data_IF_460287159934
#
_entry.id   IF_460287159934
#
_cell.length_a   1.000
_cell.length_b   1.000
_cell.length_c   1.000
_cell.angle_alpha   90.00
_cell.angle_beta   90.00
_cell.angle_gamma   90.00
#
_symmetry.space_group_name_H-M   'P 1'
#
loop_
_entity.id
_entity.type
_entity.pdbx_description
1 polymer ?
#
# COMPACT_ATOMS: atom_id res chain seq x y z
N UNK A 1 3.79 15.87 5.45
CA UNK A 1 4.12 14.55 4.07
C UNK A 1 5.28 13.33 4.83
N UNK A 2 4.72 12.65 5.65
CA UNK A 2 5.12 11.48 6.55
C UNK A 2 5.54 10.11 6.09
N UNK A 3 6.66 10.07 6.37
CA UNK A 3 7.51 8.74 5.79
C UNK A 3 7.54 7.93 6.58
N UNK A 4 6.91 6.83 6.24
CA UNK A 4 7.29 5.49 7.15
C UNK A 4 7.75 4.25 6.69
N UNK A 5 8.58 3.56 7.00
CA UNK A 5 9.60 2.44 6.88
C UNK A 5 8.56 1.11 6.80
N UNK A 6 8.78 0.59 6.04
CA UNK A 6 7.46 -0.63 5.96
C UNK A 6 7.69 -1.46 6.95
N UNK A 7 9.51 -1.86 6.73
CA UNK A 7 10.06 -3.08 7.87
C UNK A 7 10.08 -2.77 9.04
N UNK A 8 9.77 -0.90 9.44
CA UNK A 8 9.18 -1.21 11.42
C UNK A 8 7.32 -0.78 11.41
N UNK A 9 6.60 -1.28 9.75
CA UNK A 9 5.48 -1.28 10.49
C UNK A 9 4.73 -2.49 10.10
N UNK A 10 5.56 -3.98 9.92
CA UNK A 10 5.10 -5.01 9.67
C UNK A 10 6.47 -5.99 9.37
N UNK A 11 6.33 -7.26 10.61
CA UNK A 11 7.67 -8.31 10.30
C UNK A 11 7.32 -8.95 8.89
N UNK A 12 6.88 -8.92 7.32
CA UNK A 12 7.06 -9.42 6.51
C UNK A 12 5.87 -9.29 5.37
N UNK A 13 6.04 -9.36 3.97
CA UNK A 13 5.20 -8.64 2.78
C UNK A 13 4.87 -9.65 2.56
N UNK A 14 4.59 -10.75 2.95
CA UNK A 14 4.29 -11.92 2.41
C UNK A 14 2.67 -12.56 2.68
N UNK A 15 1.69 -12.00 3.96
CA UNK A 15 1.23 -12.44 4.61
C UNK A 15 -0.26 -11.52 4.60
N UNK A 16 -0.99 -12.11 4.54
CA UNK A 16 -2.86 -11.62 5.82
C UNK A 16 -2.61 -11.05 6.50
N UNK A 17 -2.06 -11.68 7.53
CA UNK A 17 -2.10 -10.74 9.21
C UNK A 17 -1.19 -9.49 8.61
N UNK A 18 0.03 -9.35 7.88
CA UNK A 18 1.24 -8.76 7.89
C UNK A 18 0.24 -7.13 7.07
N UNK A 19 -0.38 -7.87 6.08
CA UNK A 19 -1.51 -6.90 5.18
C UNK A 19 -2.15 -6.15 5.92
N UNK A 20 -3.02 -7.17 6.67
CA UNK A 20 -4.26 -6.17 7.33
C UNK A 20 -3.09 -5.38 8.90
N UNK A 21 -1.98 -5.48 9.06
CA UNK A 21 -1.59 -4.70 10.26
C UNK A 21 -1.28 -3.42 9.44
N UNK A 22 -0.46 -3.34 8.03
CA UNK A 22 -0.26 -2.15 7.28
C UNK A 22 -1.47 -1.15 6.81
N UNK A 23 -2.63 -1.77 6.90
CA UNK A 23 -3.98 -1.56 6.65
C UNK A 23 -4.42 -0.67 7.47
N UNK A 24 -4.23 -1.36 8.93
CA UNK A 24 -4.78 -0.82 10.12
C UNK A 24 -3.97 0.60 10.67
N UNK A 25 -3.00 0.99 10.29
CA UNK A 25 -2.10 2.05 10.43
C UNK A 25 -2.49 2.70 9.36
N UNK A 26 -2.86 2.84 8.24
CA UNK A 26 -2.96 3.81 6.83
C UNK A 26 -4.32 4.04 6.79
N UNK A 27 -5.57 3.17 7.80
CA UNK A 27 -6.72 3.60 7.84
C UNK A 27 -6.87 5.04 8.81
N UNK A 28 -6.28 4.68 9.85
CA UNK A 28 -6.01 5.39 10.75
C UNK A 28 -5.45 7.45 10.35
N UNK A 29 -4.44 6.79 9.22
CA UNK A 29 -3.92 8.44 8.39
C UNK A 29 -4.78 8.43 7.43
N UNK A 30 -5.61 7.82 6.73
CA UNK A 30 -6.37 8.47 5.47
C UNK A 30 -7.45 9.45 5.87
N UNK A 31 -7.76 9.37 6.93
CA UNK A 31 -9.06 10.94 7.26
C UNK A 31 -7.87 11.92 7.76
N UNK A 32 -6.51 12.17 7.67
CA UNK A 32 -5.82 13.23 8.36
C UNK A 32 -5.75 13.79 7.49
N UNK A 33 -5.40 15.29 7.03
CA UNK A 33 -5.65 15.59 5.47
C UNK A 33 -3.52 15.59 5.23
N UNK A 34 -3.17 14.92 5.42
CA UNK A 34 -1.35 14.15 5.29
C UNK A 34 -1.38 13.27 4.53
N UNK A 35 -0.36 13.59 3.55
CA UNK A 35 0.17 12.14 2.41
C UNK A 35 1.13 12.05 2.67
N UNK A 36 0.92 10.07 3.23
CA UNK A 36 1.69 8.88 3.69
C UNK A 36 2.86 8.45 2.54
N UNK A 37 4.26 8.86 2.93
CA UNK A 37 5.20 7.81 2.13
C UNK A 37 5.57 6.56 2.53
N UNK A 38 5.37 5.42 1.95
CA UNK A 38 5.96 4.04 2.11
C UNK A 38 7.11 4.32 1.82
N UNK A 39 8.35 4.03 2.72
CA UNK A 39 9.61 3.61 2.15
C UNK A 39 9.61 2.07 2.60
N UNK A 40 10.43 1.58 0.71
CA UNK A 40 10.40 -0.11 0.58
C UNK A 40 11.87 -0.40 0.71
N UNK A 41 12.88 0.61 1.02
CA UNK A 41 14.08 0.20 1.41
C UNK A 41 13.98 -1.39 2.18
N UNK A 42 14.88 -1.87 1.66
CA UNK A 42 15.68 -3.31 2.17
C UNK A 42 13.97 -3.97 2.70
N UNK A 43 12.97 -3.46 2.29
CA UNK A 43 11.79 -4.49 1.74
C UNK A 43 11.82 -5.57 0.71
N UNK A 44 11.22 -6.84 1.42
CA UNK A 44 11.49 -8.17 0.73
C UNK A 44 10.13 -8.34 -0.57
N UNK A 45 10.20 -8.92 -0.84
CA UNK A 45 9.13 -9.36 -2.60
C UNK A 45 8.10 -9.45 -1.40
N UNK A 46 6.89 -8.43 -2.31
CA UNK A 46 5.77 -8.46 -1.84
C UNK A 46 4.25 -9.24 -2.63
N UNK A 47 3.65 -9.69 -1.64
CA UNK A 47 2.54 -11.05 -2.15
C UNK A 47 1.41 -10.26 -2.71
N UNK A 48 0.47 -10.92 -3.31
CA UNK A 48 -0.56 -10.60 -3.65
C UNK A 48 -1.64 -10.49 -2.42
N UNK A 49 -1.63 -11.53 -1.80
CA UNK A 49 -2.03 -11.83 -0.18
C UNK A 49 -2.24 -10.57 0.64
N UNK A 50 -0.37 -10.29 0.65
CA UNK A 50 -0.55 -8.67 1.55
C UNK A 50 -0.83 -7.96 1.02
N UNK A 51 -0.84 -7.36 -0.81
CA UNK A 51 -1.69 -6.54 -1.12
C UNK A 51 -2.59 -6.30 -0.60
N UNK A 52 -3.86 -7.17 -1.20
CA UNK A 52 -5.30 -7.32 -0.94
C UNK A 52 -5.56 -7.08 0.21
N UNK A 53 -4.60 -8.04 1.29
CA UNK A 53 -5.61 -7.52 2.47
C UNK A 53 -4.66 -6.32 3.35
N UNK A 54 -3.82 -5.52 2.69
CA UNK A 54 -3.35 -4.26 2.82
C UNK A 54 -4.23 -2.76 2.53
N UNK A 55 -3.83 -2.56 1.20
CA UNK A 55 -4.26 -1.65 -0.14
C UNK A 55 -5.37 -1.83 0.05
N UNK A 56 -5.44 -2.98 -1.01
CA UNK A 56 -6.55 -3.70 -1.76
C UNK A 56 -8.14 -3.32 -0.79
N UNK A 57 -8.05 -3.85 0.80
CA UNK A 57 -8.94 -3.50 1.70
C UNK A 57 -9.00 -1.65 1.98
N UNK A 58 -7.70 -1.12 1.48
CA UNK A 58 -8.05 0.17 1.36
C UNK A 58 -8.80 1.00 0.54
N UNK A 59 -8.18 0.67 -0.90
CA UNK A 59 -9.02 1.14 -1.86
C UNK A 59 -10.69 0.50 -1.98
N UNK A 60 -10.83 -0.35 -1.43
CA UNK A 60 -12.40 -0.88 -1.41
C UNK A 60 -13.14 0.15 -0.69
N UNK A 61 -12.64 0.28 0.86
CA UNK A 61 -13.56 0.97 1.80
C UNK A 61 -13.43 2.58 1.64
N UNK A 62 -12.36 3.22 0.94
CA UNK A 62 -12.05 4.53 0.88
C UNK A 62 -12.14 5.03 -0.83
N UNK A 63 -11.93 4.36 -1.60
CA UNK A 63 -12.34 4.83 -3.14
C UNK A 63 -10.37 5.14 -3.74
N UNK A 64 -10.43 4.01 -5.27
CA UNK A 64 -8.85 4.06 -5.67
C UNK A 64 -8.35 5.48 -5.65
N UNK A 65 -8.96 6.79 -6.06
CA UNK A 65 -8.55 8.24 -6.32
C UNK A 65 -8.30 8.80 -4.80
N UNK A 66 -9.13 8.38 -3.55
CA UNK A 66 -9.16 8.79 -2.43
C UNK A 66 -7.55 8.34 -1.79
N UNK A 67 -7.48 7.08 -2.20
CA UNK A 67 -6.09 6.37 -1.54
C UNK A 67 -4.68 6.64 -2.53
N UNK A 68 -5.15 6.43 -3.41
CA UNK A 68 -3.90 7.22 -4.50
C UNK A 68 -3.21 8.45 -4.49
N UNK A 69 -4.03 9.09 -3.68
CA UNK A 69 -4.06 10.70 -4.09
C UNK A 69 -3.24 10.77 -2.53
N UNK A 70 -3.47 9.97 -1.45
CA UNK A 70 -2.74 10.01 -0.18
C UNK A 70 -1.72 9.39 0.12
N UNK A 71 -1.12 7.94 -0.70
CA UNK A 71 -0.28 7.65 -0.88
C UNK A 71 0.49 7.47 -1.78
N UNK A 72 1.99 7.64 -0.95
CA UNK A 72 3.00 7.95 -1.99
C UNK A 72 4.06 6.19 -1.59
N UNK A 73 5.16 6.11 -2.73
CA UNK A 73 6.24 5.02 -2.84
C UNK A 73 7.92 5.75 -2.73
N UNK A 74 8.45 5.15 -1.56
CA UNK A 74 10.04 5.76 -1.80
C UNK A 74 10.84 4.41 -1.85
N UNK A 75 12.24 4.54 -2.22
CA UNK A 75 13.35 3.68 -2.75
C UNK A 75 12.55 2.07 -2.95
N UNK A 76 11.56 2.42 -3.99
CA UNK A 76 11.24 1.06 -4.69
C UNK A 76 12.28 0.79 -5.71
N UNK A 77 12.60 -0.94 -5.11
CA UNK A 77 13.06 -1.19 -6.44
C UNK A 77 12.56 -1.83 -7.79
N UNK A 78 13.24 -1.99 -9.14
CA UNK A 78 12.55 -2.57 -10.00
C UNK A 78 11.38 -3.26 -10.19
N UNK A 79 11.45 -4.22 -9.72
CA UNK A 79 10.37 -5.65 -9.68
C UNK A 79 9.14 -4.70 -8.71
N UNK A 80 9.87 -4.39 -7.58
CA UNK A 80 8.77 -3.31 -6.92
C UNK A 80 7.86 -2.55 -7.89
N UNK A 81 8.60 -1.74 -8.39
CA UNK A 81 7.61 -0.80 -9.37
C UNK A 81 6.81 -1.57 -10.48
N UNK A 82 7.24 -2.64 -10.69
CA UNK A 82 6.72 -3.41 -11.57
C UNK A 82 5.49 -3.63 -11.13
N UNK A 83 5.52 -4.34 -9.69
CA UNK A 83 4.31 -5.09 -8.99
C UNK A 83 3.66 -4.66 -8.69
N UNK A 84 3.69 -3.15 -7.93
CA UNK A 84 2.76 -1.98 -7.36
C UNK A 84 1.99 -1.24 -8.68
N UNK A 85 2.77 -1.04 -9.65
CA UNK A 85 1.65 -0.91 -10.98
C UNK A 85 1.09 -1.62 -11.77
N UNK A 86 1.41 -2.95 -11.68
CA UNK A 86 0.47 -3.78 -11.70
C UNK A 86 -0.72 -4.28 -11.31
N UNK A 87 -0.35 -4.03 -10.23
CA UNK A 87 -1.91 -4.05 -8.83
C UNK A 87 -2.07 -2.87 -9.13
N UNK A 88 -2.01 -1.34 -8.61
CA UNK A 88 -3.03 -0.49 -8.61
C UNK A 88 -3.71 -0.18 -10.19
N UNK A 89 -2.97 -0.66 -11.07
CA UNK A 89 -3.56 -0.53 -12.60
C UNK A 89 -4.89 -1.66 -13.21
N UNK A 90 -4.63 -3.05 -12.22
CA UNK A 90 -6.17 -3.72 -12.06
C UNK A 90 -6.54 -3.00 -11.24
N UNK A 91 -6.57 -2.61 -9.97
CA UNK A 91 -7.53 -2.24 -9.30
C UNK A 91 -8.17 -0.82 -9.77
N UNK A 92 -7.75 -0.24 -10.69
CA UNK A 92 -7.93 1.28 -11.64
C UNK A 92 -9.30 0.65 -12.97
N UNK A 93 -8.71 -0.33 -13.33
CA UNK A 93 -9.81 -1.05 -14.37
C UNK A 93 -11.04 -1.68 -14.04
N UNK A 94 -10.73 -2.21 -12.28
CA UNK A 94 -12.20 -2.94 -12.04
C UNK A 94 -12.71 -1.76 -10.96
N UNK A 95 -12.40 -0.92 -11.27
CA UNK A 95 -13.04 0.48 -10.43
C UNK A 95 -13.59 1.35 -11.26
N UNK A 96 -13.32 1.80 -12.93
CA UNK A 96 -13.86 2.33 -13.46
C UNK A 96 -15.20 1.95 -14.21
N UNK A 97 -16.55 1.84 -13.40
CA UNK A 97 -17.62 1.54 -13.57
C UNK A 97 -18.40 2.76 -12.72
#
# INVERSE_FOLDING_TARGET
MKTLQINNLVDNTSTNVAGFQLYSILEKSIHVNEIIQIDLIGSLAISSSFFNSSFGELIEKHGFTSVTKKLKFKNVSTDQKRLLKSYFDSYKELTAH
#
